data_IF_770805894920
#
_entry.id   IF_770805894920
#
_cell.length_a   1.000
_cell.length_b   1.000
_cell.length_c   1.000
_cell.angle_alpha   90.00
_cell.angle_beta   90.00
_cell.angle_gamma   90.00
#
_symmetry.space_group_name_H-M   'P 1'
#
loop_
_entity.id
_entity.type
_entity.pdbx_description
1 polymer ?
#
# COMPACT_ATOMS: atom_id res chain seq x y z
N UNK A 1 25.28 16.69 -27.82
CA UNK A 1 25.58 15.53 -26.48
C UNK A 1 24.73 15.43 -25.96
N UNK A 2 23.53 14.25 -25.94
CA UNK A 2 22.59 13.73 -25.09
C UNK A 2 23.05 12.99 -24.44
N UNK A 3 23.05 13.74 -22.78
CA UNK A 3 23.51 12.74 -21.81
C UNK A 3 22.47 11.95 -21.27
N UNK A 4 22.51 9.88 -21.43
CA UNK A 4 21.88 9.37 -20.89
C UNK A 4 21.82 9.25 -19.74
N UNK A 5 20.99 10.12 -18.22
CA UNK A 5 20.46 9.59 -17.14
C UNK A 5 20.10 8.50 -16.90
N UNK A 6 20.29 7.07 -16.72
CA UNK A 6 19.58 6.39 -16.25
C UNK A 6 19.22 6.70 -14.56
N UNK A 7 17.98 6.98 -14.53
CA UNK A 7 17.31 7.06 -13.36
C UNK A 7 16.28 5.50 -12.72
N UNK A 8 17.34 4.93 -11.40
CA UNK A 8 17.17 3.60 -11.28
C UNK A 8 15.67 3.81 -10.60
N UNK A 9 14.47 3.19 -11.56
CA UNK A 9 13.55 3.29 -10.67
C UNK A 9 13.65 2.43 -9.52
N UNK A 10 13.66 2.82 -8.51
CA UNK A 10 13.04 1.13 -7.12
C UNK A 10 11.69 1.44 -7.21
N UNK A 11 11.50 0.75 -8.29
CA UNK A 11 10.17 -0.73 -8.03
C UNK A 11 10.30 -1.49 -6.81
N UNK A 12 9.39 -1.28 -5.20
CA UNK A 12 10.03 -2.40 -4.70
C UNK A 12 8.76 -3.67 -5.61
N UNK A 13 9.65 -4.54 -5.96
CA UNK A 13 9.68 -6.07 -6.25
C UNK A 13 9.71 -6.62 -4.84
N UNK A 14 8.89 -7.42 -4.42
CA UNK A 14 8.61 -8.17 -3.53
C UNK A 14 9.54 -8.91 -3.83
N UNK A 15 10.83 -9.44 -2.53
CA UNK A 15 11.89 -10.45 -3.15
C UNK A 15 11.05 -11.77 -3.16
N UNK A 16 11.65 -12.71 -4.08
CA UNK A 16 11.01 -14.22 -4.03
C UNK A 16 11.53 -14.48 -2.74
N UNK A 17 10.68 -16.09 -2.52
CA UNK A 17 10.52 -16.25 -1.45
C UNK A 17 12.03 -17.27 -0.57
N UNK A 18 13.02 -16.17 -0.24
CA UNK A 18 14.16 -16.82 0.67
C UNK A 18 14.15 -16.39 2.06
N UNK A 19 14.80 -17.52 3.18
CA UNK A 19 15.00 -17.44 4.05
C UNK A 19 15.71 -15.94 4.29
N UNK A 20 14.47 -14.47 4.19
CA UNK A 20 14.63 -13.30 4.55
C UNK A 20 14.50 -12.57 5.50
N UNK A 21 15.92 -11.77 6.28
CA UNK A 21 15.12 -11.24 7.43
C UNK A 21 14.10 -10.13 7.67
N UNK A 22 13.16 -9.62 8.01
CA UNK A 22 12.25 -8.63 8.07
C UNK A 22 13.27 -7.20 7.78
N UNK A 23 12.41 -6.88 6.28
CA UNK A 23 13.22 -5.71 6.14
C UNK A 23 12.93 -4.23 6.20
N UNK A 24 13.19 -3.27 6.51
CA UNK A 24 12.32 -1.80 7.10
C UNK A 24 12.92 -0.72 5.59
N UNK A 25 12.14 -0.01 5.21
CA UNK A 25 12.16 1.08 4.31
C UNK A 25 11.96 2.30 5.37
N UNK A 26 12.95 3.33 4.77
CA UNK A 26 12.72 5.05 5.30
C UNK A 26 11.12 5.26 5.06
N UNK A 27 10.93 6.07 6.66
CA UNK A 27 9.95 6.82 6.53
C UNK A 27 9.64 8.03 5.72
N UNK A 28 8.65 8.28 4.70
CA UNK A 28 8.20 9.19 3.81
C UNK A 28 7.05 9.83 4.34
N UNK A 29 6.83 10.87 4.59
CA UNK A 29 5.58 11.70 4.03
C UNK A 29 5.18 11.54 5.93
N UNK A 30 5.96 10.90 7.06
CA UNK A 30 5.41 10.31 8.28
C UNK A 30 4.82 9.10 8.04
N UNK A 31 5.09 8.03 6.74
CA UNK A 31 4.54 6.52 6.88
C UNK A 31 6.08 5.46 6.78
N UNK A 32 5.77 4.95 7.66
CA UNK A 32 6.93 3.77 7.43
C UNK A 32 6.52 2.71 7.12
N UNK A 33 7.07 1.77 7.51
CA UNK A 33 7.17 0.49 6.94
C UNK A 33 8.00 -0.62 6.54
N UNK A 34 8.05 -2.00 6.48
CA UNK A 34 8.62 -2.44 6.40
C UNK A 34 8.21 -3.94 5.64
N UNK A 35 9.04 -5.17 5.07
CA UNK A 35 8.49 -6.34 4.55
C UNK A 35 8.95 -7.18 5.45
N UNK A 36 7.74 -8.46 5.26
CA UNK A 36 7.80 -10.11 6.11
C UNK A 36 8.07 -10.74 5.49
N UNK A 37 8.70 -11.61 5.69
CA UNK A 37 9.07 -13.01 4.75
C UNK A 37 8.09 -13.81 4.36
N UNK A 38 7.70 -14.57 3.54
CA UNK A 38 6.58 -15.40 3.71
C UNK A 38 7.39 -16.81 4.54
N UNK A 39 8.47 -16.79 4.65
CA UNK A 39 8.87 -17.91 5.80
C UNK A 39 8.39 -17.51 7.70
N UNK A 40 8.12 -16.37 6.93
CA UNK A 40 7.76 -15.96 8.87
C UNK A 40 6.17 -15.14 9.05
N UNK A 41 5.20 -15.94 8.23
CA UNK A 41 3.76 -15.49 8.68
C UNK A 41 3.34 -16.62 8.26
N UNK A 42 2.49 -16.96 9.34
CA UNK A 42 1.53 -18.18 9.92
C UNK A 42 -0.12 -18.26 10.01
N UNK A 43 -0.08 -16.64 9.80
CA UNK A 43 -1.34 -16.59 10.06
C UNK A 43 -2.26 -15.48 8.83
N UNK A 44 -3.62 -16.85 8.94
CA UNK A 44 -4.20 -16.17 7.56
C UNK A 44 -4.53 -14.51 7.94
N UNK A 45 -4.92 -13.86 6.85
CA UNK A 45 -5.43 -14.52 5.80
C UNK A 45 -3.97 -14.33 5.12
N UNK A 46 -2.62 -13.98 5.15
CA UNK A 46 -1.65 -13.86 4.69
C UNK A 46 -0.37 -14.89 4.47
N UNK A 47 -1.11 -15.76 5.20
CA UNK A 47 -0.51 -17.16 5.66
C UNK A 47 0.49 -17.69 4.13
N UNK A 48 2.05 -17.88 4.12
CA UNK A 48 3.32 -18.48 3.84
C UNK A 48 3.27 -17.39 2.40
N UNK A 49 2.52 -16.16 2.76
CA UNK A 49 2.70 -15.39 1.82
C UNK A 49 3.75 -13.55 2.21
N UNK A 50 4.61 -13.58 1.40
CA UNK A 50 5.22 -12.14 1.79
C UNK A 50 4.19 -10.91 2.29
N UNK A 51 4.52 -10.13 3.00
CA UNK A 51 4.00 -9.38 3.57
C UNK A 51 4.45 -8.23 3.57
N UNK A 52 4.16 -7.10 3.18
CA UNK A 52 4.24 -5.04 3.18
C UNK A 52 3.41 -5.17 4.52
N UNK A 53 4.35 -4.26 5.13
CA UNK A 53 3.36 -3.43 6.36
C UNK A 53 3.88 -2.10 6.43
N UNK A 54 2.79 -0.96 6.38
CA UNK A 54 3.02 0.17 5.97
C UNK A 54 2.05 0.99 7.31
N UNK A 55 2.83 2.15 8.02
CA UNK A 55 1.98 2.72 9.00
C UNK A 55 2.34 4.07 9.17
N UNK A 56 1.43 4.86 9.44
CA UNK A 56 1.55 6.38 9.69
C UNK A 56 1.93 6.32 11.30
N UNK A 57 2.95 7.55 10.96
CA UNK A 57 3.72 8.18 12.82
C UNK A 57 2.56 8.67 13.37
N UNK A 58 2.01 9.39 12.92
CA UNK A 58 1.14 10.83 13.06
C UNK A 58 -0.72 10.14 13.27
N UNK A 59 -0.88 8.60 13.02
CA UNK A 59 -1.72 8.43 13.24
C UNK A 59 -2.09 6.98 13.44
N UNK A 60 -2.98 6.05 13.97
CA UNK A 60 -2.95 4.72 14.04
C UNK A 60 -3.37 4.03 12.78
N UNK A 61 -3.13 4.68 11.82
CA UNK A 61 -3.60 3.90 10.30
C UNK A 61 -2.28 3.19 10.18
N UNK A 62 -3.12 1.72 9.62
CA UNK A 62 -1.61 0.75 9.27
C UNK A 62 -2.37 0.07 8.38
N UNK A 63 -1.52 -0.48 7.67
CA UNK A 63 -1.72 -1.11 6.54
C UNK A 63 -1.15 -2.65 6.24
N UNK A 64 -1.42 -3.76 6.01
CA UNK A 64 -0.66 -4.57 5.78
C UNK A 64 -1.62 -5.63 4.29
N UNK A 65 -0.44 -5.69 3.73
CA UNK A 65 -0.76 -6.03 2.23
C UNK A 65 -0.07 -7.15 1.80
N UNK A 66 -1.22 -8.29 2.12
CA UNK A 66 -0.37 -9.67 1.26
C UNK A 66 0.23 -9.55 -0.10
N UNK A 67 1.55 -10.31 -0.58
CA UNK A 67 1.48 -10.45 -1.78
C UNK A 67 1.53 -11.97 -2.47
N UNK A 68 1.27 -12.07 -3.31
CA UNK A 68 0.74 -13.27 -3.54
C UNK A 68 0.37 -13.98 -5.08
N UNK A 69 0.29 -15.07 -5.99
CA UNK A 69 -0.25 -15.07 -7.43
C UNK A 69 -1.62 -14.94 -7.16
N UNK A 70 -2.53 -14.95 -6.25
CA UNK A 70 -4.50 -14.62 -6.54
C UNK A 70 -4.16 -13.15 -6.31
N UNK A 71 -3.36 -12.25 -6.86
CA UNK A 71 -3.74 -10.55 -6.62
C UNK A 71 -3.25 -10.12 -5.32
N UNK A 72 -2.75 -8.75 -5.25
CA UNK A 72 -2.82 -8.45 -3.68
C UNK A 72 -3.99 -7.89 -3.23
N UNK A 73 -3.84 -8.43 -1.78
CA UNK A 73 -5.05 -7.91 -0.81
C UNK A 73 -4.52 -6.72 0.28
N UNK A 74 -5.08 -6.11 0.81
CA UNK A 74 -4.79 -4.60 1.49
C UNK A 74 -5.90 -4.93 2.99
N UNK A 75 -5.67 -4.40 3.62
CA UNK A 75 -5.87 -4.74 4.89
C UNK A 75 -5.81 -3.37 5.97
N UNK A 76 -6.39 -2.21 5.87
CA UNK A 76 -6.34 -1.66 6.41
C UNK A 76 -6.94 -1.36 7.67
N UNK A 77 -6.62 -0.83 8.77
CA UNK A 77 -6.93 -1.03 10.02
C UNK A 77 -6.23 0.83 11.01
N UNK A 78 -7.25 0.65 12.26
CA UNK A 78 -6.36 1.99 13.14
C UNK A 78 -6.41 0.97 14.24
N UNK A 79 -4.61 0.99 14.60
CA UNK A 79 -3.87 0.24 15.33
C UNK A 79 -4.15 0.90 16.94
N UNK A 80 -4.41 2.30 17.41
CA UNK A 80 -4.69 2.98 18.12
C UNK A 80 -6.51 2.29 18.69
N UNK A 81 -6.94 1.91 17.66
CA UNK A 81 -8.54 1.53 17.86
C UNK A 81 -8.74 -0.29 17.68
N UNK A 82 -8.10 -1.07 18.40
CA UNK A 82 -7.78 -2.33 18.75
C UNK A 82 -9.21 -2.65 19.05
N UNK A 83 -9.93 -3.14 17.98
CA UNK A 83 -11.60 -3.67 18.08
C UNK A 83 -12.61 -3.68 16.97
N UNK A 84 -12.32 -2.03 16.19
CA UNK A 84 -12.94 -1.61 15.30
C UNK A 84 -12.76 -2.29 14.11
N UNK A 85 -13.80 -2.75 13.26
CA UNK A 85 -13.67 -3.21 12.05
C UNK A 85 -12.35 -2.57 11.01
N UNK A 86 -12.03 -3.25 10.56
CA UNK A 86 -10.89 -2.87 9.29
C UNK A 86 -11.49 -3.04 8.02
N UNK A 87 -10.65 -2.48 7.24
CA UNK A 87 -10.98 -2.38 5.74
C UNK A 87 -10.56 -3.44 4.54
N UNK A 88 -11.03 -3.95 4.27
CA UNK A 88 -10.37 -5.09 3.29
C UNK A 88 -10.24 -4.40 1.75
N UNK A 89 -9.17 -4.21 1.00
CA UNK A 89 -8.88 -3.58 -0.33
C UNK A 89 -8.43 -4.39 -1.64
N UNK A 90 -9.18 -5.24 -2.14
CA UNK A 90 -9.15 -6.39 -3.36
C UNK A 90 -7.62 -5.34 -4.33
N UNK A 91 -7.31 -6.00 -4.59
CA UNK A 91 -6.84 -5.24 -5.96
C UNK A 91 -5.37 -4.10 -5.92
N UNK A 92 -5.15 -3.76 -4.53
CA UNK A 92 -4.83 -2.48 -4.28
C UNK A 92 -3.24 -2.51 -4.20
N UNK A 93 -2.13 -1.82 -4.70
CA UNK A 93 -0.63 -1.58 -3.97
C UNK A 93 -0.34 -0.60 -3.70
N UNK A 94 0.30 -0.43 -2.28
CA UNK A 94 0.61 0.13 -1.86
C UNK A 94 2.41 1.20 -2.52
N UNK A 95 2.45 2.24 -2.68
CA UNK A 95 3.45 3.44 -3.66
C UNK A 95 3.78 4.02 -2.48
N UNK A 96 4.97 4.27 -2.29
CA UNK A 96 5.34 5.73 -1.57
C UNK A 96 4.84 6.71 -1.80
N UNK A 97 4.35 7.80 -1.10
CA UNK A 97 3.68 9.05 -1.27
C UNK A 97 4.85 10.06 -1.93
N UNK A 98 5.94 9.90 -1.99
CA UNK A 98 7.06 10.66 -2.63
C UNK A 98 7.24 10.32 -4.09
N UNK A 99 7.06 8.51 -4.42
CA UNK A 99 7.12 7.78 -5.65
C UNK A 99 5.37 8.87 -6.39
N UNK A 100 4.62 9.16 -6.00
CA UNK A 100 3.51 9.79 -6.99
C UNK A 100 3.94 10.66 -7.73
N UNK A 101 4.49 11.58 -7.92
CA UNK A 101 5.04 12.59 -8.57
C UNK A 101 5.33 11.68 -9.57
N UNK A 102 6.99 10.81 -9.45
CA UNK A 102 7.22 9.90 -10.53
C UNK A 102 6.29 9.29 -11.29
N UNK A 103 5.20 8.35 -10.88
CA UNK A 103 3.86 7.92 -10.97
C UNK A 103 3.28 8.71 -12.09
N UNK A 104 3.19 10.00 -12.09
CA UNK A 104 2.35 11.18 -12.95
C UNK A 104 2.92 11.19 -14.41
N UNK A 105 4.48 11.30 -14.08
CA UNK A 105 5.10 11.62 -15.47
C UNK A 105 5.19 9.96 -16.15
N UNK A 106 5.99 9.21 -15.47
CA UNK A 106 6.38 8.09 -16.05
C UNK A 106 5.21 6.12 -16.03
N UNK A 107 4.40 6.60 -15.17
CA UNK A 107 3.42 5.49 -15.07
C UNK A 107 3.70 4.18 -13.76
N UNK A 108 2.72 4.01 -13.34
CA UNK A 108 3.48 3.04 -12.31
C UNK A 108 4.08 1.73 -12.82
N UNK A 109 4.93 0.89 -12.49
CA UNK A 109 5.80 0.02 -12.88
C UNK A 109 4.90 -0.89 -12.39
N UNK A 110 4.47 -1.93 -13.65
CA UNK A 110 3.57 -2.93 -13.84
C UNK A 110 4.47 -4.09 -14.92
N UNK A 111 4.10 -5.40 -14.77
CA UNK A 111 4.62 -6.60 -15.18
C UNK A 111 4.44 -6.37 -16.91
N UNK A 112 3.91 -5.65 -17.43
CA UNK A 112 3.85 -5.71 -18.24
C UNK A 112 4.34 -3.98 -19.33
N UNK A 113 5.20 -3.44 -18.08
CA UNK A 113 5.73 -1.65 -18.53
C UNK A 113 4.50 -1.26 -17.70
N UNK A 114 5.46 0.13 -17.35
CA UNK A 114 4.53 1.36 -16.91
C UNK A 114 2.80 1.58 -16.95
N UNK A 115 1.97 2.03 -16.31
CA UNK A 115 1.18 1.93 -16.87
C UNK A 115 0.53 3.18 -16.09
N UNK A 116 -0.14 4.36 -16.69
CA UNK A 116 -0.60 5.93 -16.62
C UNK A 116 -1.26 5.47 -14.89
N UNK A 117 -1.68 6.79 -14.68
CA UNK A 117 -2.89 7.06 -13.54
C UNK A 117 -3.58 7.36 -14.73
N UNK A 118 -4.74 6.82 -13.73
CA UNK A 118 -6.44 7.51 -14.79
C UNK A 118 -6.51 8.81 -14.71
N UNK A 119 -6.34 9.55 -13.46
CA UNK A 119 -6.69 11.22 -13.61
C UNK A 119 -4.74 11.81 -14.64
N UNK A 120 -4.59 12.05 -15.51
CA UNK A 120 -3.94 12.62 -16.10
C UNK A 120 -3.26 13.77 -15.06
N UNK A 121 -4.05 14.78 -14.63
CA UNK A 121 -3.17 15.83 -13.95
C UNK A 121 -2.27 15.57 -12.76
N UNK A 122 -1.31 16.37 -12.54
CA UNK A 122 -0.35 16.05 -11.12
C UNK A 122 -1.14 15.73 -10.11
N UNK A 123 -1.18 14.77 -9.27
CA UNK A 123 -1.77 14.13 -8.07
C UNK A 123 -1.09 15.40 -6.82
N UNK A 124 -1.93 15.63 -6.37
CA UNK A 124 -1.75 16.12 -5.49
C UNK A 124 -0.44 15.51 -4.39
N UNK A 125 0.20 16.34 -3.49
CA UNK A 125 1.01 15.62 -2.78
C UNK A 125 -0.26 14.96 -1.60
N UNK A 126 0.19 13.97 -1.11
CA UNK A 126 0.21 12.91 0.01
C UNK A 126 0.02 14.00 0.86
N UNK A 127 -0.88 13.82 2.26
CA UNK A 127 -0.60 14.88 3.27
C UNK A 127 -0.08 13.78 4.15
N UNK A 128 0.68 15.07 5.33
CA UNK A 128 1.76 14.08 6.56
C UNK A 128 1.10 12.73 7.32
N UNK A 129 1.38 11.84 6.96
CA UNK A 129 0.99 10.39 7.64
C UNK A 129 -0.21 10.11 6.68
N UNK A 130 -0.40 10.19 5.27
CA UNK A 130 -1.34 9.25 4.29
C UNK A 130 -0.54 8.46 3.55
N UNK A 131 -1.02 7.17 3.96
CA UNK A 131 -0.85 6.05 2.40
C UNK A 131 -1.61 6.45 1.39
N UNK A 132 -0.55 6.23 0.67
CA UNK A 132 -1.03 6.25 -1.13
C UNK A 132 -0.77 4.59 -1.43
N UNK A 133 -2.26 4.19 -1.84
CA UNK A 133 -2.39 3.29 -2.71
C UNK A 133 -2.79 3.29 -4.39
N UNK A 134 -2.46 2.94 -5.29
CA UNK A 134 -2.83 2.33 -6.58
C UNK A 134 -3.67 0.86 -6.76
N UNK A 135 -4.78 1.00 -7.58
CA UNK A 135 -6.46 -0.09 -7.85
C UNK A 135 -6.46 0.65 -9.17
N UNK A 136 -6.24 -1.06 -10.50
CA UNK A 136 -6.66 -1.13 -11.72
C UNK A 136 -7.75 -0.60 -11.59
N UNK A 137 -8.23 0.27 -12.59
CA UNK A 137 -9.42 0.62 -13.37
C UNK A 137 -9.18 0.45 -14.78
N UNK A 138 -10.64 0.40 -15.35
CA UNK A 138 -10.64 0.82 -16.82
C UNK A 138 -10.01 2.07 -17.48
N UNK A 139 -9.17 2.03 -18.37
CA UNK A 139 -8.81 3.70 -18.96
C UNK A 139 -9.94 3.82 -19.74
N UNK A 140 -10.29 5.66 -19.59
CA UNK A 140 -11.36 5.86 -20.04
C UNK A 140 -11.19 5.97 -21.40
N UNK A 141 -10.11 6.18 -22.02
CA UNK A 141 -9.74 6.70 -23.91
C UNK A 141 -9.41 5.52 -24.66
N UNK A 142 -9.39 3.90 -24.02
CA UNK A 142 -9.03 2.96 -25.00
C UNK A 142 -9.51 1.93 -24.39
N UNK A 143 -10.13 1.04 -25.58
CA UNK A 143 -10.69 -0.16 -25.04
C UNK A 143 -9.99 -1.25 -24.90
N UNK A 144 -10.08 -1.95 -23.75
CA UNK A 144 -9.18 -3.04 -23.12
C UNK A 144 -7.91 -2.76 -22.63
N UNK A 145 -7.38 -1.13 -22.23
CA UNK A 145 -6.75 -1.04 -21.28
C UNK A 145 -7.23 -0.63 -20.04
N UNK A 146 -6.15 -0.38 -19.37
CA UNK A 146 -6.35 -0.08 -17.94
C UNK A 146 -5.34 1.25 -17.52
N UNK A 147 -6.18 1.92 -16.43
CA UNK A 147 -5.05 2.78 -15.78
C UNK A 147 -5.20 2.63 -13.94
N UNK A 148 -4.06 2.94 -13.73
CA UNK A 148 -4.23 3.35 -12.38
C UNK A 148 -4.43 4.49 -11.08
N UNK A 149 -5.88 3.90 -10.81
CA UNK A 149 -6.80 5.13 -9.66
C UNK A 149 -5.62 5.37 -8.83
N UNK A 150 -5.52 6.48 -8.16
CA UNK A 150 -5.00 6.25 -6.76
C UNK A 150 -5.79 6.58 -5.80
N UNK A 151 -5.68 5.91 -4.57
CA UNK A 151 -6.20 5.58 -3.41
C UNK A 151 -5.68 6.33 -2.28
N UNK A 152 -6.18 7.16 -1.31
CA UNK A 152 -5.60 8.13 -0.49
C UNK A 152 -6.11 7.25 1.09
N UNK A 153 -5.05 7.42 2.20
CA UNK A 153 -5.82 6.71 3.42
C UNK A 153 -5.04 7.08 4.12
N UNK A 154 -5.77 7.84 5.02
CA UNK A 154 -5.57 8.60 6.50
C UNK A 154 -6.77 8.99 7.41
N UNK A 155 -6.35 9.60 8.13
CA UNK A 155 -7.53 9.91 9.13
C UNK A 155 -6.88 9.66 10.79
N UNK A 156 -7.09 10.04 11.90
CA UNK A 156 -6.68 10.62 12.97
C UNK A 156 -7.46 9.29 14.31
N UNK A 157 -8.55 9.28 13.67
CA UNK A 157 -10.21 9.13 14.62
C UNK A 157 -11.00 7.91 14.26
N UNK A 158 -10.90 8.21 12.32
CA UNK A 158 -11.49 6.82 11.98
C UNK A 158 -10.30 7.21 10.31
N UNK A 159 -10.56 5.74 9.79
CA UNK A 159 -10.06 5.58 8.30
C UNK A 159 -10.66 6.17 7.27
N UNK A 160 -10.12 7.52 6.61
CA UNK A 160 -11.00 7.47 5.52
C UNK A 160 -10.40 7.64 4.42
N UNK A 161 -11.18 6.95 3.24
CA UNK A 161 -10.22 6.46 1.91
C UNK A 161 -10.91 7.56 0.84
N UNK A 162 -10.11 8.16 0.14
CA UNK A 162 -10.77 9.52 -0.98
C UNK A 162 -9.61 8.35 -2.57
N UNK A 163 -10.50 8.47 -3.42
CA UNK A 163 -10.02 8.21 -4.66
C UNK A 163 -9.86 9.42 -5.54
N UNK A 164 -9.05 9.49 -6.53
CA UNK A 164 -8.66 10.68 -7.14
C UNK A 164 -10.14 10.75 -8.21
N UNK A 165 -11.00 9.71 -8.18
CA UNK A 165 -11.93 9.69 -9.20
C UNK A 165 -13.20 10.31 -8.43
N UNK A 166 -12.91 10.55 -7.24
CA UNK A 166 -14.44 10.99 -6.26
C UNK A 166 -15.09 10.00 -5.89
N UNK A 167 -15.25 8.50 -6.14
CA UNK A 167 -15.53 7.51 -5.90
C UNK A 167 -15.32 7.03 -5.14
N UNK A 168 -15.42 6.21 -4.39
CA UNK A 168 -14.97 5.44 -2.87
C UNK A 168 -14.79 3.94 -3.65
N UNK A 169 -13.64 3.82 -3.49
CA UNK A 169 -12.92 2.26 -3.78
C UNK A 169 -14.26 1.20 -3.04
N UNK A 170 -14.02 0.29 -3.64
CA UNK A 170 -14.48 -1.06 -3.43
C UNK A 170 -14.43 -1.43 -2.38
N UNK A 171 -14.86 -1.11 -1.06
CA UNK A 171 -13.90 -1.82 0.59
C UNK A 171 -14.69 -2.65 1.54
N UNK A 172 -14.80 -4.04 1.62
CA UNK A 172 -15.23 -4.40 2.07
C UNK A 172 -15.08 -4.14 3.93
N UNK A 173 -16.08 -4.14 4.76
CA UNK A 173 -16.09 -4.42 5.66
C UNK A 173 -15.39 -5.34 6.37
N UNK A 174 -14.08 -5.92 7.11
CA UNK A 174 -13.75 -7.31 7.30
C UNK A 174 -13.68 -6.65 9.18
N UNK A 175 -14.39 -8.10 9.50
CA UNK A 175 -14.57 -8.36 10.67
C UNK A 175 -13.18 -8.45 10.99
N UNK A 176 -12.93 -7.65 12.40
CA UNK A 176 -11.62 -7.74 12.97
C UNK A 176 -10.93 -9.09 13.45
N UNK A 177 -11.86 -10.06 13.39
CA UNK A 177 -11.78 -11.79 14.17
C UNK A 177 -10.42 -12.22 13.03
N UNK A 178 -10.70 -11.99 11.78
CA UNK A 178 -10.05 -13.10 11.07
C UNK A 178 -8.45 -12.51 10.55
N UNK A 179 -8.19 -11.33 11.05
CA UNK A 179 -7.12 -10.66 10.23
C UNK A 179 -6.16 -10.56 11.92
N UNK A 180 -6.84 -10.02 12.95
CA UNK A 180 -6.44 -9.76 14.42
C UNK A 180 -5.23 -10.41 14.66
N UNK A 181 -5.13 -11.90 14.35
CA UNK A 181 -3.70 -12.75 14.75
C UNK A 181 -2.70 -12.32 14.12
N UNK A 182 -3.27 -12.02 12.98
CA UNK A 182 -1.66 -11.71 11.83
C UNK A 182 -1.48 -9.97 12.02
N UNK A 183 -2.33 -9.48 12.54
CA UNK A 183 -1.98 -7.66 12.90
C UNK A 183 -1.23 -7.82 14.49
N UNK A 184 -1.24 -8.64 15.04
CA UNK A 184 -0.86 -8.95 16.30
C UNK A 184 0.40 -9.38 16.44
N UNK A 185 0.64 -10.22 14.92
CA UNK A 185 2.11 -10.51 14.54
C UNK A 185 2.69 -9.45 13.88
N UNK A 186 2.41 -8.64 13.01
CA UNK A 186 3.26 -7.98 12.29
C UNK A 186 3.81 -6.22 12.80
N UNK A 187 2.50 -6.18 14.15
CA UNK A 187 2.96 -5.23 14.63
C UNK A 187 4.21 -5.28 15.80
N UNK A 188 4.27 -6.09 16.05
CA UNK A 188 5.32 -6.46 16.82
C UNK A 188 6.92 -6.02 16.52
N UNK A 189 6.71 -5.89 15.00
CA UNK A 189 8.07 -5.04 14.41
C UNK A 189 8.36 -3.50 14.59
N UNK A 190 6.87 -2.85 14.82
CA UNK A 190 6.72 -1.39 14.72
C UNK A 190 7.26 -0.98 16.11
N UNK A 191 8.36 0.26 16.12
CA UNK A 191 9.03 0.47 17.42
C UNK A 191 8.31 0.82 18.25
N UNK A 192 8.43 0.29 19.60
CA UNK A 192 7.26 1.12 21.21
C UNK A 192 7.57 2.82 20.99
N UNK A 193 6.32 3.41 21.32
CA UNK A 193 6.19 4.89 21.13
C UNK A 193 5.91 5.19 19.94
N UNK A 194 5.77 4.55 18.93
CA UNK A 194 4.96 5.01 17.63
C UNK A 194 3.59 4.53 17.46
N UNK A 195 2.95 4.47 18.90
CA UNK A 195 1.52 4.20 19.17
C UNK A 195 1.26 5.59 19.28
N UNK A 196 -0.27 5.89 18.67
CA UNK A 196 -0.77 7.31 19.10
C UNK A 196 -1.10 7.08 20.09
#
# INVERSE_FOLDING_TARGET
MRGLLLAAAVALALPASGAGKVSKFDCAGGVCGFNVPAGDVREAPCKGQPVLVAYSESSGATLIQCGGADGTKSYLFDRGATGRAGLELAGTRFIKSDFLAEAAENGVPDRFGPVPLCVKSAPAAAATGEFVLVAKAPAPEADGAYCYRVIRVGGRQALALRADSGEPPAAAATAHKKWRKLAARVLRHIPPGKTP
#
